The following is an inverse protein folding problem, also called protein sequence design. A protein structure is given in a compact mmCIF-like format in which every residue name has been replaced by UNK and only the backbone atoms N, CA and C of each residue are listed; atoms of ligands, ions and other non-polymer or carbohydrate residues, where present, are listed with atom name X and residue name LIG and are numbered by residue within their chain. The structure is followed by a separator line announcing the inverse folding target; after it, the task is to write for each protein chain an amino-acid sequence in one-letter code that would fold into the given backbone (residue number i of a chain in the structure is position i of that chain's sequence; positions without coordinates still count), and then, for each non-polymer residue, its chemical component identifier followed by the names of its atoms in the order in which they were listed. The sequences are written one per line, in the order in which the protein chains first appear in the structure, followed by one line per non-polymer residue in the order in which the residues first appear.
data_IF_540486932008
#
_entry.id   IF_540486932008
#
_cell.length_a   1.000
_cell.length_b   1.000
_cell.length_c   1.000
_cell.angle_alpha   90.00
_cell.angle_beta   90.00
_cell.angle_gamma   90.00
#
_symmetry.space_group_name_H-M   'P 1'
#
loop_
_entity.id
_entity.type
_entity.pdbx_description
1 polymer ?
#
# COMPACT_ATOMS: atom_id res chain seq x y z
N UNK A 1 7.01 18.87 9.04
CA UNK A 1 6.69 17.67 8.96
C UNK A 1 7.79 16.42 8.05
N UNK A 2 7.83 15.31 8.34
CA UNK A 2 8.72 14.79 7.59
C UNK A 2 8.04 14.43 6.45
N UNK A 3 8.08 14.02 5.51
CA UNK A 3 7.81 13.14 3.83
C UNK A 3 8.07 12.53 3.71
N UNK A 4 7.59 11.37 3.35
CA UNK A 4 7.97 9.65 2.72
C UNK A 4 7.57 9.81 1.62
N UNK A 5 8.43 8.96 0.65
CA UNK A 5 7.62 8.19 -0.74
C UNK A 5 7.16 7.00 -0.44
N UNK A 6 6.10 6.13 -0.48
CA UNK A 6 6.01 5.05 -0.74
C UNK A 6 6.56 3.88 -1.81
N UNK A 7 6.79 3.20 -1.45
CA UNK A 7 7.06 1.98 -1.92
C UNK A 7 6.07 1.11 -2.35
N UNK A 8 5.92 0.18 -3.75
CA UNK A 8 4.84 -0.72 -3.54
C UNK A 8 4.72 -1.88 -2.64
N UNK A 9 6.23 -1.78 -2.12
CA UNK A 9 6.17 -3.45 -1.27
C UNK A 9 5.56 -2.52 0.26
N UNK A 10 5.60 -1.66 0.48
CA UNK A 10 5.15 -1.33 1.83
C UNK A 10 3.25 -1.03 2.18
N UNK A 11 2.70 -0.75 0.51
CA UNK A 11 1.50 -0.75 0.30
C UNK A 11 0.99 -2.27 -0.05
N UNK A 12 1.69 -2.96 -0.90
CA UNK A 12 1.31 -4.48 -0.88
C UNK A 12 1.52 -4.89 0.59
N UNK A 13 2.08 -4.59 1.57
CA UNK A 13 2.34 -5.44 2.58
C UNK A 13 0.95 -5.03 3.25
N UNK A 14 0.41 -3.73 3.10
CA UNK A 14 -0.53 -3.12 3.96
C UNK A 14 -2.15 -3.61 3.48
N UNK A 15 -2.06 -3.89 2.22
CA UNK A 15 -3.18 -4.31 1.16
C UNK A 15 -3.94 -5.72 1.74
N UNK A 16 -2.57 -6.41 1.35
CA UNK A 16 -2.75 -7.58 1.36
C UNK A 16 -2.36 -8.87 2.32
N UNK A 17 -1.60 -8.09 3.74
CA UNK A 17 -1.35 -8.79 4.72
C UNK A 17 -0.91 -10.04 5.19
N UNK A 18 -0.68 -10.59 4.26
CA UNK A 18 0.50 -11.55 4.02
C UNK A 18 1.08 -11.78 4.78
N UNK A 19 2.07 -10.87 5.17
CA UNK A 19 3.46 -11.07 6.00
C UNK A 19 3.23 -10.49 7.06
N UNK A 20 2.78 -11.26 8.70
CA UNK A 20 2.49 -10.01 9.59
C UNK A 20 2.96 -9.13 10.13
N UNK A 21 4.58 -9.35 10.12
CA UNK A 21 4.97 -8.35 10.95
C UNK A 21 5.50 -7.24 10.04
N UNK A 22 4.97 -7.42 8.48
CA UNK A 22 5.38 -6.07 7.65
C UNK A 22 4.15 -5.59 7.64
N UNK A 23 3.15 -6.25 7.95
CA UNK A 23 1.82 -5.70 7.88
C UNK A 23 1.51 -4.90 8.81
N UNK A 24 2.16 -4.91 10.22
CA UNK A 24 2.13 -4.46 10.93
C UNK A 24 2.89 -3.14 11.54
N UNK A 25 4.17 -3.43 10.43
CA UNK A 25 5.05 -2.09 10.50
C UNK A 25 4.25 -1.25 9.36
N UNK A 26 4.14 -2.14 8.33
CA UNK A 26 3.18 -0.96 7.05
C UNK A 26 1.72 0.10 7.93
N UNK A 27 1.20 -0.76 8.55
CA UNK A 27 -0.01 0.20 9.45
C UNK A 27 0.90 0.97 10.36
N UNK A 28 1.20 0.90 11.02
CA UNK A 28 1.87 1.73 11.72
C UNK A 28 2.36 2.83 11.22
N UNK A 29 2.95 2.71 10.05
CA UNK A 29 3.15 4.10 9.52
C UNK A 29 2.12 4.98 8.98
N UNK A 30 1.15 4.37 8.20
CA UNK A 30 -0.15 4.83 8.12
C UNK A 30 -1.22 5.46 9.04
N UNK A 31 -0.45 5.30 10.16
CA UNK A 31 -1.42 5.70 11.19
C UNK A 31 -0.93 6.62 11.64
N UNK A 32 0.37 6.96 11.28
CA UNK A 32 1.28 8.26 11.99
C UNK A 32 1.09 8.89 10.70
N UNK A 33 1.23 8.67 9.65
CA UNK A 33 0.39 9.27 8.32
C UNK A 33 -1.15 9.91 8.53
N UNK A 34 -2.26 9.08 9.05
CA UNK A 34 -3.54 9.68 9.11
C UNK A 34 -3.98 10.81 10.64
N UNK A 35 -2.72 10.06 11.66
CA UNK A 35 -2.88 11.55 12.66
C UNK A 35 -2.17 12.49 12.20
N UNK A 36 -1.61 12.55 10.83
CA UNK A 36 -1.02 13.66 10.79
C UNK A 36 0.67 14.08 10.95
N UNK A 37 1.27 12.97 11.93
CA UNK A 37 2.80 13.18 12.00
C UNK A 37 3.67 13.07 11.00
N UNK A 38 3.33 12.18 9.60
CA UNK A 38 4.05 12.62 8.62
C UNK A 38 3.23 12.42 7.78
N UNK A 39 3.94 12.85 6.41
CA UNK A 39 3.49 12.61 5.27
C UNK A 39 3.76 11.91 4.04
N UNK A 40 2.81 11.09 3.38
CA UNK A 40 3.19 9.85 2.72
C UNK A 40 2.41 9.75 1.28
N UNK A 41 3.53 10.46 0.63
CA UNK A 41 3.10 10.70 -1.14
C UNK A 41 3.40 9.21 -1.73
N UNK A 42 2.33 9.11 -2.69
CA UNK A 42 1.89 7.64 -3.34
C UNK A 42 2.28 7.97 -4.81
N UNK A 43 3.54 7.78 -5.49
CA UNK A 43 3.55 7.56 -6.74
C UNK A 43 2.22 7.32 -7.85
N UNK A 44 1.92 8.42 -9.08
CA UNK A 44 1.08 7.40 -9.88
C UNK A 44 2.26 5.94 -10.54
N UNK A 45 3.15 5.65 -10.49
CA UNK A 45 3.79 4.57 -11.17
C UNK A 45 4.01 3.66 -10.29
N UNK A 46 3.46 4.13 -8.65
CA UNK A 46 3.58 2.89 -7.80
C UNK A 46 2.07 1.91 -7.63
N UNK A 47 0.93 2.87 -8.13
CA UNK A 47 -0.21 2.59 -8.02
C UNK A 47 -0.63 1.94 -9.14
N UNK A 48 0.36 1.70 -10.11
CA UNK A 48 0.42 1.20 -11.60
C UNK A 48 1.07 -0.62 -11.51
N UNK A 49 2.10 -0.27 -10.83
CA UNK A 49 3.17 -1.09 -9.79
C UNK A 49 2.07 -2.35 -9.20
N UNK A 50 1.30 -1.44 -8.30
CA UNK A 50 0.43 -2.56 -6.99
C UNK A 50 -0.38 -3.75 -8.12
N UNK A 51 -1.24 -2.54 -8.87
CA UNK A 51 -2.10 -2.80 -9.93
C UNK A 51 -1.78 -3.83 -10.75
N UNK A 52 -0.29 -3.74 -11.22
CA UNK A 52 0.21 -5.13 -12.08
C UNK A 52 0.13 -6.22 -11.33
N UNK A 53 1.19 -5.73 -9.85
CA UNK A 53 1.23 -6.71 -8.97
C UNK A 53 -0.12 -8.01 -8.65
N UNK A 54 -1.09 -7.17 -7.84
CA UNK A 54 -1.85 -7.89 -7.42
C UNK A 54 -3.02 -8.83 -8.47
N UNK A 55 -2.83 -8.37 -9.59
CA UNK A 55 -3.17 -9.10 -11.18
C UNK A 55 -2.25 -10.26 -11.65
N UNK A 56 -1.22 -10.09 -11.28
CA UNK A 56 -0.50 -11.15 -12.04
C UNK A 56 0.15 -11.99 -10.84
N UNK A 57 0.77 -11.86 -9.60
CA UNK A 57 1.08 -12.23 -8.56
C UNK A 57 -0.06 -12.78 -7.27
N UNK A 58 -1.25 -12.36 -7.28
CA UNK A 58 -2.06 -12.52 -6.01
C UNK A 58 -3.11 -12.41 -6.75
N UNK A 59 -3.17 -12.85 -8.49
CA UNK A 59 -4.19 -13.21 -9.35
C UNK A 59 -5.78 -12.75 -8.86
N UNK A 60 -5.75 -11.58 -8.04
CA UNK A 60 -6.95 -10.47 -8.36
C UNK A 60 -7.72 -10.05 -9.33
N UNK A 61 -8.99 -10.49 -9.33
CA UNK A 61 -9.82 -9.85 -10.77
C UNK A 61 -9.86 -8.26 -10.05
N UNK A 62 -9.65 -7.75 -11.32
CA UNK A 62 -9.81 -6.66 -11.51
C UNK A 62 -10.73 -5.25 -10.65
N UNK A 63 -11.75 -5.88 -10.54
CA UNK A 63 -12.91 -5.35 -9.34
C UNK A 63 -12.32 -5.24 -8.12
N UNK A 64 -11.84 -6.42 -8.03
CA UNK A 64 -11.38 -6.57 -6.46
C UNK A 64 -10.21 -5.68 -6.14
N UNK A 65 -9.02 -5.46 -6.89
CA UNK A 65 -8.14 -4.78 -7.34
C UNK A 65 -8.23 -3.08 -6.76
N UNK A 66 -9.50 -3.00 -7.51
CA UNK A 66 -10.02 -1.35 -7.35
C UNK A 66 -10.59 -1.01 -5.87
N UNK A 67 -11.26 -1.92 -5.54
CA UNK A 67 -11.79 -1.87 -4.09
C UNK A 67 -10.74 -1.70 -3.02
N UNK A 68 -9.31 -2.83 -3.29
CA UNK A 68 -8.52 -2.72 -2.41
C UNK A 68 -7.59 -1.17 -2.41
N UNK A 69 -7.31 -0.90 -3.92
CA UNK A 69 -6.31 0.37 -4.24
C UNK A 69 -7.22 1.30 -3.26
N UNK A 70 -8.86 1.61 -3.33
CA UNK A 70 -9.48 3.09 -3.30
C UNK A 70 -10.45 3.03 -1.59
N UNK A 71 -9.30 1.79 -0.84
CA UNK A 71 -10.20 1.76 0.64
C UNK A 71 -9.54 2.84 1.50
#
# INVERSE_FOLDING_TARGET
MEGYLADANILLRYLVGDVKDQFEFAKKKFELAQSGKIVISIPLLILVEINFILRKFYEQPKDKVIKIILR
#
